data_IF_052243872769
#
_entry.id   IF_052243872769
#
_cell.length_a   1.000
_cell.length_b   1.000
_cell.length_c   1.000
_cell.angle_alpha   90.00
_cell.angle_beta   90.00
_cell.angle_gamma   90.00
#
_symmetry.space_group_name_H-M   'P 1'
#
loop_
_entity.id
_entity.type
_entity.pdbx_description
1 polymer ?
#
# COMPACT_ATOMS: atom_id res chain seq x y z
N UNK A 1 -48.96 -39.48 49.83
CA UNK A 1 -49.49 -37.59 49.48
C UNK A 1 -48.68 -36.75 50.20
N UNK A 2 -48.44 -36.69 51.34
CA UNK A 2 -47.31 -35.76 52.06
C UNK A 2 -45.98 -35.55 51.34
N UNK A 3 -45.55 -36.73 50.82
CA UNK A 3 -44.26 -37.30 50.90
C UNK A 3 -44.25 -36.68 49.18
N UNK A 4 -44.96 -36.75 48.55
CA UNK A 4 -44.71 -36.44 47.27
C UNK A 4 -44.96 -34.89 46.95
N UNK A 5 -45.87 -34.58 47.86
CA UNK A 5 -45.90 -32.76 47.72
C UNK A 5 -44.81 -32.14 48.03
N UNK A 6 -43.90 -32.77 49.35
CA UNK A 6 -42.63 -32.21 49.54
C UNK A 6 -41.24 -32.34 48.35
N UNK A 7 -41.50 -33.33 47.69
CA UNK A 7 -40.11 -33.96 46.46
C UNK A 7 -40.75 -32.79 45.78
N UNK A 8 -41.61 -32.36 45.26
CA UNK A 8 -42.67 -31.26 44.26
C UNK A 8 -42.10 -30.35 44.36
N UNK A 9 -42.20 -29.75 46.04
CA UNK A 9 -42.30 -28.45 46.33
C UNK A 9 -40.31 -28.13 46.55
N UNK A 10 -39.48 -29.54 46.62
CA UNK A 10 -37.86 -29.23 46.73
C UNK A 10 -37.75 -28.68 45.21
N UNK A 11 -38.17 -29.64 44.03
CA UNK A 11 -37.79 -29.70 42.84
C UNK A 11 -37.89 -28.16 42.43
N UNK A 12 -39.12 -27.55 42.80
CA UNK A 12 -39.84 -26.45 42.63
C UNK A 12 -39.05 -25.24 42.67
N UNK A 13 -38.27 -25.00 44.16
CA UNK A 13 -37.79 -24.29 44.71
C UNK A 13 -36.24 -24.45 43.83
N UNK A 14 -35.62 -25.79 43.54
CA UNK A 14 -34.35 -25.97 42.84
C UNK A 14 -34.57 -25.65 41.32
N UNK A 15 -35.66 -25.42 40.86
CA UNK A 15 -35.78 -24.98 39.36
C UNK A 15 -35.84 -23.66 39.46
N UNK A 16 -36.74 -23.22 40.33
CA UNK A 16 -36.69 -21.52 40.68
C UNK A 16 -35.70 -21.14 41.16
N UNK A 17 -34.20 -21.64 41.98
CA UNK A 17 -33.23 -21.22 42.31
C UNK A 17 -31.97 -21.20 40.80
N UNK A 18 -32.15 -21.97 39.74
CA UNK A 18 -31.61 -22.09 38.38
C UNK A 18 -32.52 -21.32 37.40
N UNK A 19 -33.55 -21.27 37.11
CA UNK A 19 -33.95 -20.00 36.47
C UNK A 19 -33.43 -18.78 37.22
N UNK A 20 -33.17 -18.23 38.46
CA UNK A 20 -32.70 -17.01 39.06
C UNK A 20 -31.02 -17.03 38.11
N UNK A 21 -30.24 -17.92 38.13
CA UNK A 21 -29.16 -17.95 37.37
C UNK A 21 -28.94 -17.87 36.29
N UNK A 22 -29.92 -18.35 35.74
CA UNK A 22 -29.80 -18.28 33.96
C UNK A 22 -30.26 -17.05 34.14
N UNK A 23 -31.50 -16.51 34.19
CA UNK A 23 -31.65 -15.15 34.04
C UNK A 23 -30.36 -13.64 34.51
N UNK A 24 -29.80 -14.11 35.45
CA UNK A 24 -28.58 -13.43 35.70
C UNK A 24 -27.56 -13.54 34.65
N UNK A 25 -27.29 -14.54 34.56
CA UNK A 25 -26.55 -14.97 33.23
C UNK A 25 -26.57 -14.31 31.77
N UNK A 26 -27.90 -14.54 31.39
CA UNK A 26 -29.05 -13.96 30.23
C UNK A 26 -28.59 -12.20 30.10
N UNK A 27 -28.66 -11.45 31.19
CA UNK A 27 -28.82 -10.33 32.01
C UNK A 27 -27.16 -9.81 31.22
N UNK A 28 -26.09 -10.35 32.35
CA UNK A 28 -24.79 -10.27 31.90
C UNK A 28 -24.29 -10.64 30.18
N UNK A 29 -25.01 -11.33 29.93
CA UNK A 29 -24.69 -12.03 28.57
C UNK A 29 -24.96 -10.83 27.32
N UNK A 30 -26.28 -10.37 27.47
CA UNK A 30 -27.06 -8.90 26.63
C UNK A 30 -26.10 -7.48 27.18
N UNK A 31 -26.00 -7.34 28.35
CA UNK A 31 -24.64 -6.62 28.59
C UNK A 31 -23.70 -6.53 27.57
N UNK A 32 -22.83 -7.54 28.08
CA UNK A 32 -21.95 -7.82 26.77
C UNK A 32 -21.99 -7.56 25.62
N UNK A 33 -22.88 -8.23 24.96
CA UNK A 33 -23.25 -8.10 23.18
C UNK A 33 -23.66 -6.48 22.70
N UNK A 34 -23.71 -5.65 24.19
CA UNK A 34 -24.49 -4.69 23.94
C UNK A 34 -23.44 -3.64 23.62
N UNK A 35 -22.13 -3.99 24.56
CA UNK A 35 -20.72 -3.57 24.78
C UNK A 35 -19.81 -3.63 23.32
N UNK A 36 -20.36 -4.94 23.18
CA UNK A 36 -19.58 -5.95 21.78
C UNK A 36 -19.89 -4.68 20.53
N UNK A 37 -21.63 -4.57 20.30
CA UNK A 37 -22.25 -4.24 19.17
C UNK A 37 -21.39 -2.45 19.27
N UNK A 38 -21.76 -1.77 20.26
CA UNK A 38 -21.17 -0.18 20.39
C UNK A 38 -19.80 -0.39 19.84
N UNK A 39 -19.00 -0.91 20.43
CA UNK A 39 -17.28 -1.31 19.68
C UNK A 39 -17.24 -1.78 18.39
N UNK A 40 -17.92 -2.81 17.67
CA UNK A 40 -17.93 -3.03 16.72
C UNK A 40 -18.30 -1.57 15.46
N UNK A 41 -19.48 -0.67 16.53
CA UNK A 41 -19.93 0.45 15.46
C UNK A 41 -18.56 1.49 15.63
N UNK A 42 -18.04 1.54 16.44
CA UNK A 42 -16.61 2.32 16.71
C UNK A 42 -15.60 1.73 15.67
N UNK A 43 -15.65 0.79 15.85
CA UNK A 43 -14.48 0.29 14.74
C UNK A 43 -14.39 0.15 13.22
N UNK A 44 -15.83 -0.09 13.08
CA UNK A 44 -16.20 0.17 11.82
C UNK A 44 -15.75 2.25 11.12
N UNK A 45 -16.57 2.74 12.32
CA UNK A 45 -16.06 4.01 11.46
C UNK A 45 -15.05 4.09 11.42
N UNK A 46 -13.33 3.93 12.53
CA UNK A 46 -12.36 3.81 12.09
C UNK A 46 -12.04 3.25 11.15
N UNK A 47 -12.46 1.99 10.70
CA UNK A 47 -11.84 1.72 9.07
C UNK A 47 -12.25 2.68 7.95
N UNK A 48 -13.55 3.07 8.23
CA UNK A 48 -13.74 3.58 7.31
C UNK A 48 -13.14 4.95 6.91
N UNK A 49 -12.56 5.71 8.03
CA UNK A 49 -11.81 6.97 8.60
C UNK A 49 -10.55 6.68 7.57
N UNK A 50 -9.82 5.72 8.19
CA UNK A 50 -8.34 5.27 7.72
C UNK A 50 -8.26 4.78 5.96
N UNK A 51 -9.40 4.22 5.53
CA UNK A 51 -9.63 4.14 4.28
C UNK A 51 -9.91 5.18 3.39
N UNK A 52 -10.70 6.65 3.93
CA UNK A 52 -10.67 7.81 3.57
C UNK A 52 -9.54 8.61 3.53
N UNK A 53 -8.60 8.82 4.42
CA UNK A 53 -7.30 9.04 4.94
C UNK A 53 -6.68 8.77 3.65
N UNK A 54 -6.26 7.26 3.61
CA UNK A 54 -5.55 6.75 2.64
C UNK A 54 -5.85 7.16 1.08
N UNK A 55 -7.10 7.39 0.64
CA UNK A 55 -7.34 7.42 -0.56
C UNK A 55 -6.92 8.91 -0.65
N UNK A 56 -7.54 9.94 -0.02
CA UNK A 56 -7.05 11.18 0.00
C UNK A 56 -5.27 11.51 -0.47
N UNK A 57 -4.64 10.59 0.29
CA UNK A 57 -3.30 10.75 0.48
C UNK A 57 -2.55 10.17 -1.30
N UNK A 58 -3.58 9.25 -1.31
CA UNK A 58 -3.34 8.25 -2.65
C UNK A 58 -3.67 8.98 -3.65
N UNK A 59 -4.66 10.11 -3.95
CA UNK A 59 -5.36 11.36 -4.70
C UNK A 59 -4.13 12.44 -4.75
N UNK A 60 -3.94 12.77 -3.64
CA UNK A 60 -2.81 13.71 -3.70
C UNK A 60 -1.35 13.20 -4.35
N UNK A 61 -0.77 12.08 -4.16
CA UNK A 61 0.36 11.65 -4.73
C UNK A 61 0.09 11.45 -6.37
N UNK A 62 -0.75 11.00 -6.50
CA UNK A 62 -1.14 10.39 -8.03
C UNK A 62 -0.44 11.17 -9.01
N UNK A 63 -0.16 12.15 -9.14
CA UNK A 63 0.31 12.69 -10.13
C UNK A 63 1.76 13.26 -9.67
N UNK A 64 2.43 12.93 -8.50
CA UNK A 64 3.53 12.84 -7.80
C UNK A 64 4.85 12.22 -8.49
N UNK A 65 5.71 12.53 -9.03
CA UNK A 65 7.02 12.02 -9.07
C UNK A 65 8.26 12.58 -7.86
N UNK A 66 9.21 11.48 -7.95
CA UNK A 66 10.38 11.84 -6.92
C UNK A 66 11.54 11.70 -8.35
N UNK A 67 12.52 12.56 -7.74
CA UNK A 67 13.29 12.83 -8.48
C UNK A 67 15.10 12.41 -7.94
N UNK A 68 15.71 11.34 -7.54
CA UNK A 68 17.18 11.51 -6.87
C UNK A 68 17.73 11.64 -7.21
N UNK A 69 19.16 12.56 -6.91
CA UNK A 69 20.57 12.27 -7.53
C UNK A 69 20.33 13.37 -8.56
N UNK A 70 19.55 14.37 -8.61
CA UNK A 70 19.38 15.55 -9.16
C UNK A 70 20.14 16.84 -8.59
N UNK A 71 21.19 16.97 -9.02
CA UNK A 71 22.04 18.02 -8.94
C UNK A 71 21.37 19.53 -9.56
N UNK A 72 20.58 20.54 -8.95
CA UNK A 72 20.60 22.42 -9.68
C UNK A 72 21.54 22.74 -8.96
N UNK A 73 22.29 23.89 -10.41
CA UNK A 73 22.86 24.54 -10.02
C UNK A 73 22.10 25.57 -8.73
N UNK A 74 22.89 25.95 -7.63
CA UNK A 74 22.42 26.68 -6.69
C UNK A 74 22.17 28.56 -7.14
N UNK A 75 23.39 28.89 -8.46
CA UNK A 75 23.32 29.94 -8.84
C UNK A 75 22.23 30.37 -9.38
N UNK A 76 21.20 29.26 -10.06
CA UNK A 76 20.19 29.19 -11.15
C UNK A 76 18.88 30.11 -10.60
N UNK A 77 18.55 31.16 -10.69
CA UNK A 77 17.87 31.86 -10.12
C UNK A 77 16.68 31.57 -10.85
N UNK A 78 16.34 30.42 -11.65
CA UNK A 78 15.17 29.80 -12.14
C UNK A 78 13.93 29.02 -10.77
N UNK A 79 12.98 29.45 -11.09
CA UNK A 79 12.14 28.26 -10.17
C UNK A 79 12.33 26.68 -10.52
N UNK A 80 12.55 26.01 -9.22
CA UNK A 80 13.00 24.85 -9.19
C UNK A 80 11.92 24.05 -10.08
N UNK A 81 10.74 24.30 -10.48
CA UNK A 81 9.41 24.01 -11.08
C UNK A 81 10.16 23.74 -12.64
N UNK A 82 10.75 25.07 -12.94
CA UNK A 82 11.06 24.94 -14.24
C UNK A 82 12.52 24.58 -14.45
N UNK A 83 13.62 24.59 -13.30
CA UNK A 83 14.51 23.37 -13.90
C UNK A 83 13.97 21.93 -13.96
N UNK A 84 13.33 21.47 -13.11
CA UNK A 84 12.91 19.97 -12.95
C UNK A 84 12.25 19.87 -14.44
N UNK A 85 11.64 20.66 -14.98
CA UNK A 85 10.75 20.68 -16.52
C UNK A 85 11.55 21.28 -17.53
N UNK A 86 12.92 21.59 -17.22
CA UNK A 86 13.84 21.83 -18.39
C UNK A 86 14.57 20.38 -18.31
N UNK A 87 14.96 19.91 -17.16
CA UNK A 87 15.52 18.36 -17.34
C UNK A 87 14.76 17.26 -17.74
N UNK A 88 13.59 16.90 -17.51
CA UNK A 88 12.72 16.52 -17.84
C UNK A 88 12.90 16.56 -19.90
N UNK A 89 12.45 17.37 -20.24
CA UNK A 89 13.01 18.19 -21.53
C UNK A 89 13.85 17.71 -22.39
N UNK A 90 15.33 18.38 -21.65
CA UNK A 90 16.53 17.66 -22.62
C UNK A 90 16.34 16.55 -22.50
N UNK A 91 16.39 15.52 -20.63
CA UNK A 91 16.81 14.25 -20.67
C UNK A 91 15.62 12.95 -21.31
N UNK A 92 14.44 13.29 -21.33
CA UNK A 92 13.87 12.32 -21.40
C UNK A 92 12.80 12.73 -23.23
N UNK A 93 13.34 13.60 -23.90
CA UNK A 93 12.71 14.00 -24.99
C UNK A 93 11.48 14.44 -24.92
N UNK A 94 10.84 14.86 -23.60
CA UNK A 94 9.32 15.38 -23.19
C UNK A 94 9.16 16.46 -22.77
N UNK A 95 8.04 17.04 -23.25
CA UNK A 95 7.45 18.60 -22.83
C UNK A 95 6.77 17.77 -21.98
N UNK A 96 6.35 18.32 -20.80
CA UNK A 96 6.07 18.19 -19.56
C UNK A 96 5.34 19.63 -18.83
N UNK A 97 4.75 19.58 -18.16
CA UNK A 97 4.06 20.98 -17.48
C UNK A 97 3.53 19.86 -15.72
N UNK A 98 4.54 20.96 -14.80
CA UNK A 98 4.24 20.96 -13.39
C UNK A 98 3.19 21.88 -13.35
N UNK A 99 2.41 21.41 -11.81
CA UNK A 99 1.66 22.58 -11.13
C UNK A 99 3.09 23.27 -10.03
N UNK A 100 4.10 22.35 -9.45
CA UNK A 100 4.92 22.77 -8.58
C UNK A 100 5.53 21.43 -8.63
N UNK A 101 6.57 22.12 -7.87
CA UNK A 101 8.40 21.05 -7.98
C UNK A 101 8.94 21.72 -6.52
N UNK A 102 8.87 20.56 -5.26
CA UNK A 102 9.71 21.18 -4.58
C UNK A 102 11.45 20.29 -3.89
N UNK A 103 11.91 20.97 -3.04
CA UNK A 103 13.60 20.33 -3.02
C UNK A 103 13.41 19.45 -1.76
N UNK A 104 13.33 18.78 -1.02
CA UNK A 104 13.01 17.31 0.09
C UNK A 104 14.21 17.04 0.61
N UNK A 105 15.32 17.28 -0.04
CA UNK A 105 17.06 16.72 0.44
C UNK A 105 17.54 17.36 -0.70
N UNK A 106 19.04 16.97 -0.01
CA UNK A 106 20.51 17.62 -0.75
C UNK A 106 19.76 17.45 -2.93
N UNK A 107 19.73 16.38 -2.83
CA UNK A 107 19.54 15.78 -4.28
C UNK A 107 18.36 14.98 -4.98
N UNK A 108 17.00 15.48 -3.97
CA UNK A 108 16.03 15.05 -3.79
C UNK A 108 14.89 15.76 -3.80
N UNK A 109 13.84 15.89 -4.94
CA UNK A 109 12.59 16.96 -5.53
C UNK A 109 11.47 16.23 -5.47
N UNK A 110 10.45 16.25 -5.60
CA UNK A 110 9.06 15.78 -5.42
C UNK A 110 8.55 17.29 -6.34
N UNK A 111 8.09 16.31 -7.69
CA UNK A 111 7.07 17.39 -8.19
C UNK A 111 5.76 16.91 -8.83
N UNK A 112 4.97 17.48 -8.42
CA UNK A 112 3.67 17.36 -9.16
C UNK A 112 3.15 17.43 -10.25
N UNK A 113 2.98 16.69 -11.20
CA UNK A 113 2.70 17.06 -12.25
C UNK A 113 1.30 17.37 -13.13
N UNK A 114 1.08 18.14 -14.13
CA UNK A 114 -0.72 18.82 -14.68
C UNK A 114 -1.42 17.91 -14.59
N UNK A 115 -0.70 16.97 -15.17
CA UNK A 115 -1.84 15.39 -15.55
C UNK A 115 -1.46 14.17 -15.28
N UNK A 116 -1.70 12.46 -15.55
CA UNK A 116 -1.67 11.43 -15.13
C UNK A 116 -0.13 11.14 -16.45
N UNK A 117 -1.06 11.22 -17.39
CA UNK A 117 -0.52 11.28 -18.63
C UNK A 117 1.24 11.45 -18.59
N UNK A 118 1.27 12.74 -18.28
CA UNK A 118 2.74 13.16 -18.18
C UNK A 118 3.51 12.27 -17.59
N UNK A 119 2.73 11.96 -16.28
CA UNK A 119 3.19 11.01 -15.21
C UNK A 119 4.09 10.13 -15.84
N UNK A 120 2.79 9.50 -16.54
CA UNK A 120 3.32 8.04 -16.98
C UNK A 120 4.34 7.78 -18.14
N UNK A 121 4.21 9.05 -19.09
CA UNK A 121 5.04 9.36 -20.04
C UNK A 121 6.88 9.68 -20.02
N UNK A 122 6.24 10.03 -18.38
CA UNK A 122 8.16 10.26 -17.92
C UNK A 122 8.86 9.18 -17.29
N UNK A 123 7.75 8.39 -16.53
CA UNK A 123 7.57 7.11 -16.56
C UNK A 123 8.35 5.49 -17.00
N UNK A 124 7.85 5.89 -18.04
CA UNK A 124 8.05 5.12 -19.46
C UNK A 124 9.49 5.82 -19.75
N UNK A 125 9.67 6.38 -19.48
CA UNK A 125 11.00 7.11 -20.75
C UNK A 125 12.21 7.26 -19.47
N UNK A 126 11.97 6.89 -18.14
CA UNK A 126 13.14 6.72 -17.16
C UNK A 126 14.05 6.09 -17.69
N UNK A 127 13.81 5.24 -18.16
CA UNK A 127 15.07 4.58 -18.62
C UNK A 127 16.22 5.30 -19.64
N UNK A 128 16.02 6.38 -20.21
CA UNK A 128 17.14 6.65 -20.85
C UNK A 128 17.85 7.87 -19.82
N UNK A 129 17.79 7.73 -18.51
CA UNK A 129 18.83 8.50 -17.19
C UNK A 129 19.50 7.26 -17.17
N UNK A 130 19.23 6.32 -16.91
CA UNK A 130 20.56 5.61 -16.80
C UNK A 130 21.88 5.56 -17.74
N UNK A 131 21.66 6.11 -18.92
CA UNK A 131 22.88 6.40 -19.79
C UNK A 131 23.76 7.99 -19.64
N UNK A 132 23.26 9.10 -18.63
CA UNK A 132 23.62 10.17 -18.42
C UNK A 132 24.70 9.64 -17.64
N UNK A 133 25.96 10.49 -18.54
CA UNK A 133 27.45 10.61 -18.14
C UNK A 133 27.54 11.36 -16.90
N UNK A 134 27.83 11.13 -15.93
CA UNK A 134 28.55 12.21 -14.73
C UNK A 134 27.30 12.19 -13.71
N UNK A 135 26.30 11.89 -13.72
CA UNK A 135 25.16 12.07 -12.88
C UNK A 135 24.06 11.16 -12.70
N UNK A 136 24.18 10.11 -11.91
CA UNK A 136 23.04 8.98 -11.48
C UNK A 136 21.44 9.61 -11.05
N UNK A 137 20.64 9.99 -11.69
CA UNK A 137 19.36 10.38 -11.23
C UNK A 137 18.32 9.17 -11.81
N UNK A 138 17.72 9.01 -10.76
CA UNK A 138 16.68 8.06 -10.86
C UNK A 138 14.77 8.85 -10.36
N UNK A 139 14.00 8.62 -11.42
CA UNK A 139 12.74 8.88 -11.49
C UNK A 139 12.05 7.89 -10.75
N UNK A 140 11.08 8.26 -9.68
CA UNK A 140 10.10 7.30 -9.15
C UNK A 140 8.49 7.47 -8.96
N UNK A 141 7.42 6.84 -8.85
CA UNK A 141 6.05 7.78 -8.56
C UNK A 141 6.57 8.43 -7.02
N UNK A 142 6.01 9.36 -6.56
CA UNK A 142 5.75 9.62 -5.21
C UNK A 142 4.66 8.30 -5.02
N UNK A 143 4.93 7.39 -3.81
CA UNK A 143 4.30 6.66 -3.13
C UNK A 143 3.61 6.75 -1.47
N UNK A 144 2.73 6.38 -1.52
CA UNK A 144 1.99 6.75 0.16
C UNK A 144 2.57 5.89 0.45
N UNK A 145 2.84 6.00 2.60
CA UNK A 145 3.41 5.22 3.29
C UNK A 145 3.63 4.06 3.24
N UNK A 146 1.82 3.30 3.28
CA UNK A 146 1.47 1.77 3.32
C UNK A 146 1.94 1.49 1.68
N UNK A 147 1.98 1.99 0.72
CA UNK A 147 2.61 1.57 -0.66
C UNK A 147 4.42 1.72 -0.52
N UNK A 148 5.46 2.44 0.22
CA UNK A 148 5.94 2.63 0.44
C UNK A 148 6.78 1.31 1.42
N UNK A 149 5.88 1.05 2.37
CA UNK A 149 6.22 -0.52 3.54
C UNK A 149 6.32 -0.96 2.64
N UNK A 150 4.97 -1.98 1.35
CA UNK A 150 5.00 -2.99 0.76
C UNK A 150 6.04 -2.91 -0.28
N UNK A 151 6.22 -1.88 -0.83
CA UNK A 151 7.80 -1.64 -1.90
C UNK A 151 9.23 -2.48 -0.92
N UNK A 152 9.10 -1.78 0.15
CA UNK A 152 10.47 -2.10 0.92
C UNK A 152 10.34 -3.13 1.25
N UNK A 153 9.21 -4.35 1.52
CA UNK A 153 8.96 -5.50 2.00
C UNK A 153 9.36 -6.85 0.09
N UNK A 154 8.73 -5.91 -0.60
CA UNK A 154 9.44 -6.41 -2.72
C UNK A 154 10.27 -6.51 -2.28
N UNK A 155 11.09 -5.03 -2.34
CA UNK A 155 12.98 -5.30 -2.43
C UNK A 155 13.51 -6.24 -1.45
N UNK A 156 12.89 -6.22 -0.22
CA UNK A 156 14.03 -7.24 0.73
C UNK A 156 13.77 -8.71 -0.12
N UNK A 157 12.49 -9.18 -0.43
CA UNK A 157 12.29 -10.43 -1.08
C UNK A 157 12.92 -10.73 -2.09
N UNK A 158 12.67 -9.29 -3.09
CA UNK A 158 13.80 -8.96 -4.57
C UNK A 158 15.45 -9.65 -4.44
N UNK A 159 15.86 -8.90 -3.17
CA UNK A 159 17.33 -8.94 -2.62
C UNK A 159 17.56 -10.25 -2.68
N UNK A 160 16.77 -11.09 -1.54
CA UNK A 160 16.69 -12.28 -1.14
C UNK A 160 16.96 -13.55 -2.04
N UNK A 161 15.97 -13.63 -3.17
CA UNK A 161 15.82 -13.90 -4.51
C UNK A 161 16.87 -14.14 -5.69
N UNK A 162 17.39 -13.11 -5.42
CA UNK A 162 18.91 -12.51 -6.02
C UNK A 162 19.87 -13.53 -5.71
N UNK A 163 20.07 -13.35 -4.11
CA UNK A 163 21.08 -13.82 -3.48
C UNK A 163 20.54 -15.44 -3.49
N UNK A 164 19.95 -15.74 -3.88
CA UNK A 164 19.72 -17.29 -4.17
C UNK A 164 20.20 -17.30 -5.96
N UNK A 165 20.64 -16.81 -6.88
CA UNK A 165 20.64 -17.05 -7.92
C UNK A 165 19.33 -16.17 -8.96
N UNK A 166 18.49 -16.59 -8.31
CA UNK A 166 17.01 -15.71 -9.19
C UNK A 166 17.40 -14.66 -9.86
N UNK A 167 16.55 -14.74 -10.92
CA UNK A 167 16.36 -13.37 -11.97
C UNK A 167 14.62 -13.00 -11.16
N UNK A 168 15.49 -11.32 -11.07
CA UNK A 168 14.22 -10.79 -10.55
C UNK A 168 13.81 -8.92 -11.06
N UNK A 169 12.83 -8.59 -11.21
CA UNK A 169 12.08 -7.41 -11.77
C UNK A 169 11.23 -6.65 -10.69
N UNK A 170 11.70 -5.50 -10.38
CA UNK A 170 10.25 -5.00 -9.34
C UNK A 170 9.64 -4.04 -9.95
N UNK A 171 8.02 -4.17 -9.76
CA UNK A 171 7.54 -3.21 -10.55
C UNK A 171 7.04 -2.54 -9.19
N UNK A 172 5.45 -2.00 -10.05
CA UNK A 172 4.74 -0.99 -9.16
C UNK A 172 3.48 -2.13 -8.39
N UNK A 173 3.58 -2.42 -7.09
CA UNK A 173 3.09 -3.36 -6.06
C UNK A 173 3.50 -5.04 -6.62
N UNK A 174 4.34 -5.20 -7.83
CA UNK A 174 4.73 -6.44 -8.18
C UNK A 174 6.26 -7.14 -8.39
N UNK A 175 6.32 -8.31 -8.52
CA UNK A 175 7.96 -9.11 -8.11
C UNK A 175 7.78 -9.89 -9.48
N UNK A 176 8.63 -9.92 -10.37
CA UNK A 176 9.09 -10.99 -11.44
C UNK A 176 10.06 -11.80 -10.56
N UNK A 177 10.01 -12.73 -10.73
CA UNK A 177 10.92 -14.23 -10.66
C UNK A 177 11.07 -14.92 -11.13
N UNK A 178 12.33 -14.62 -12.30
CA UNK A 178 12.07 -16.31 -13.33
C UNK A 178 11.11 -15.77 -14.26
N UNK A 179 10.81 -14.93 -14.69
CA UNK A 179 9.57 -14.72 -15.65
C UNK A 179 8.38 -14.97 -14.76
N UNK A 180 8.07 -15.49 -14.19
CA UNK A 180 6.90 -15.24 -13.35
C UNK A 180 6.47 -14.00 -12.19
N UNK A 181 5.26 -13.67 -12.25
CA UNK A 181 4.83 -12.16 -11.56
C UNK A 181 4.22 -12.80 -10.92
N UNK A 182 4.36 -11.95 -9.91
CA UNK A 182 4.00 -12.09 -8.30
C UNK A 182 3.14 -10.39 -7.94
N UNK A 183 1.83 -10.75 -7.92
CA UNK A 183 1.18 -9.46 -7.71
C UNK A 183 1.04 -9.04 -5.85
N UNK A 184 1.43 -8.14 -5.01
CA UNK A 184 0.83 -7.67 -3.60
C UNK A 184 -0.98 -8.04 -3.51
N UNK A 185 -1.01 -9.02 -2.69
CA UNK A 185 -2.65 -9.08 -2.26
C UNK A 185 -3.00 -8.28 -0.98
N UNK A 186 -3.34 -7.25 -1.30
CA UNK A 186 -3.80 -5.98 0.07
C UNK A 186 -4.44 -7.49 1.02
N UNK A 187 -5.11 -8.15 0.81
CA UNK A 187 -6.55 -8.88 2.20
C UNK A 187 -5.39 -9.97 2.93
N UNK A 188 -4.52 -10.38 2.04
CA UNK A 188 -3.40 -11.35 2.24
C UNK A 188 -2.13 -10.60 3.14
N UNK A 189 -1.49 -9.58 2.97
CA UNK A 189 -0.46 -9.02 2.83
C UNK A 189 0.68 -9.56 2.52
N UNK A 190 0.41 -10.57 1.11
CA UNK A 190 1.83 -11.32 0.34
C UNK A 190 1.43 -11.04 -0.74
N UNK A 191 2.86 -11.20 -1.32
CA UNK A 191 2.68 -11.25 -2.95
C UNK A 191 2.24 -13.00 -3.11
N UNK A 192 0.93 -12.87 -4.16
CA UNK A 192 0.43 -14.12 -4.38
C UNK A 192 1.09 -14.01 -6.00
N UNK A 193 1.26 -15.27 -6.45
CA UNK A 193 1.60 -15.51 -8.03
C UNK A 193 0.63 -15.29 -8.70
N UNK A 194 0.36 -14.08 -10.18
CA UNK A 194 -0.36 -14.10 -10.94
C UNK A 194 -0.61 -14.47 -12.42
N UNK A 195 0.83 -14.51 -12.60
CA UNK A 195 1.05 -14.88 -14.33
C UNK A 195 2.07 -15.99 -14.41
N UNK A 196 1.99 -16.77 -15.11
CA UNK A 196 3.62 -17.66 -15.79
C UNK A 196 4.05 -17.06 -17.15
N UNK A 197 4.91 -16.30 -17.35
CA UNK A 197 5.07 -16.41 -18.42
C UNK A 197 5.80 -17.56 -18.76
N UNK A 198 4.87 -18.83 -19.69
CA UNK A 198 5.81 -19.56 -20.41
C UNK A 198 6.56 -19.38 -21.22
N UNK A 199 7.60 -18.79 -21.45
CA UNK A 199 8.30 -18.26 -22.74
C UNK A 199 8.03 -19.48 -23.98
N UNK A 200 7.63 -18.92 -25.31
CA UNK A 200 7.11 -20.20 -26.15
C UNK A 200 8.98 -20.08 -26.95
N UNK A 201 9.04 -21.66 -26.26
CA UNK A 201 9.90 -22.25 -27.43
C UNK A 201 10.42 -21.93 -28.58
N UNK A 202 10.59 -20.73 -28.91
CA UNK A 202 11.32 -21.12 -30.50
C UNK A 202 12.52 -22.38 -30.52
N UNK A 203 12.11 -23.74 -30.26
CA UNK A 203 13.12 -24.55 -31.11
C UNK A 203 13.51 -24.13 -32.62
N UNK A 204 14.96 -23.80 -32.35
CA UNK A 204 14.94 -24.32 -33.91
C UNK A 204 15.44 -25.50 -33.87
N UNK A 205 14.40 -25.79 -35.66
CA UNK A 205 14.70 -26.45 -36.82
C UNK A 205 14.06 -26.19 -37.57
#
# INVERSE_FOLDING_TARGET
MIKMMREVMWKNDEMMAEIRTIRKDQKETMEYIRELKEKNKKLEGLKMATKRIEQLEKDRQRNNIVLKGLTLDPNDRKPVKESVEHFIGRNLKLQVKLRGAVKIGDQIFVAEMENLTDKLSVLKNKGKLKNLQGQKVYIESDLTRKEREIQAKIRKMAKEEKDKGNTTKIGYMKLEINGKEWTWDHNKEKLILTHINIGEGTSKN
#
